data_IF_796236764872
#
_entry.id   IF_796236764872
#
_cell.length_a   1.000
_cell.length_b   1.000
_cell.length_c   1.000
_cell.angle_alpha   90.00
_cell.angle_beta   90.00
_cell.angle_gamma   90.00
#
_symmetry.space_group_name_H-M   'P 1'
#
loop_
_entity.id
_entity.type
_entity.pdbx_description
1 polymer ?
#
# COMPACT_ATOMS: atom_id res chain seq x y z
N UNK A 1 17.30 38.84 -5.89
CA UNK A 1 16.89 38.32 -6.76
C UNK A 1 17.26 38.09 -8.11
N UNK A 2 18.15 39.28 -8.78
CA UNK A 2 18.41 39.42 -10.23
C UNK A 2 19.42 38.41 -10.73
N UNK A 3 20.81 38.60 -9.66
CA UNK A 3 21.88 37.38 -10.02
C UNK A 3 21.56 36.57 -10.49
N UNK A 4 20.70 35.42 -9.83
CA UNK A 4 20.36 34.14 -9.69
C UNK A 4 19.63 33.70 -11.08
N UNK A 5 19.16 34.70 -11.91
CA UNK A 5 18.53 34.36 -13.21
C UNK A 5 19.43 34.53 -14.41
N UNK A 6 20.39 35.32 -13.88
CA UNK A 6 21.40 35.87 -15.21
C UNK A 6 22.51 34.59 -14.86
N UNK A 7 22.77 33.74 -13.90
CA UNK A 7 23.54 32.85 -13.69
C UNK A 7 23.19 31.49 -14.86
N UNK A 8 21.59 31.18 -14.53
CA UNK A 8 21.15 30.31 -15.10
C UNK A 8 20.67 30.24 -16.76
N UNK A 9 21.09 31.67 -17.34
CA UNK A 9 21.09 31.96 -18.95
C UNK A 9 22.10 31.56 -19.12
N UNK A 10 23.45 32.11 -18.66
CA UNK A 10 24.71 31.53 -19.04
C UNK A 10 25.59 30.47 -18.94
N UNK A 11 24.60 29.79 -18.27
CA UNK A 11 25.25 28.12 -18.14
C UNK A 11 24.40 27.05 -19.39
N UNK A 12 22.98 27.79 -19.40
CA UNK A 12 22.21 27.31 -20.47
C UNK A 12 22.72 27.86 -21.80
N UNK A 13 23.22 28.86 -22.19
CA UNK A 13 23.83 28.72 -23.52
C UNK A 13 25.17 28.29 -23.90
N UNK A 14 26.44 28.13 -22.74
CA UNK A 14 27.29 27.41 -22.93
C UNK A 14 27.14 26.12 -22.98
N UNK A 15 26.16 25.22 -22.25
CA UNK A 15 25.83 24.46 -22.72
C UNK A 15 25.27 23.79 -24.02
N UNK A 16 24.61 24.41 -24.73
CA UNK A 16 24.41 24.30 -26.04
C UNK A 16 25.64 25.07 -26.76
N UNK A 17 26.14 26.15 -26.72
CA UNK A 17 27.62 26.10 -27.74
C UNK A 17 27.86 24.77 -27.12
N UNK A 18 28.88 24.30 -26.43
CA UNK A 18 29.11 23.20 -26.32
C UNK A 18 28.77 22.19 -27.25
N UNK A 19 27.31 21.46 -27.18
CA UNK A 19 26.67 20.74 -27.28
C UNK A 19 26.46 20.79 -29.02
N UNK A 20 26.34 22.47 -29.73
CA UNK A 20 26.88 22.29 -31.12
C UNK A 20 28.15 21.99 -31.35
N UNK A 21 29.18 22.29 -31.06
CA UNK A 21 30.41 21.67 -30.92
C UNK A 21 30.98 20.34 -31.21
N UNK A 22 30.57 19.87 -30.45
CA UNK A 22 30.82 18.25 -30.03
C UNK A 22 29.63 17.70 -31.07
N UNK A 23 28.10 18.00 -31.62
CA UNK A 23 27.71 17.22 -32.40
C UNK A 23 28.21 18.04 -34.23
N UNK A 24 29.11 19.08 -34.09
CA UNK A 24 29.67 19.43 -35.34
C UNK A 24 30.75 18.41 -35.49
N UNK A 25 31.74 18.66 -34.96
CA UNK A 25 33.21 17.45 -34.97
C UNK A 25 32.53 16.08 -35.35
N UNK A 26 31.30 15.33 -34.54
CA UNK A 26 31.12 14.05 -34.25
C UNK A 26 30.63 13.92 -35.91
N UNK A 27 29.82 15.32 -36.44
CA UNK A 27 29.29 15.00 -37.63
C UNK A 27 30.38 15.48 -38.68
N UNK A 28 31.55 15.63 -38.30
CA UNK A 28 32.57 15.80 -39.57
C UNK A 28 33.79 15.03 -39.43
N UNK A 29 34.07 14.00 -38.46
CA UNK A 29 34.61 13.09 -38.38
C UNK A 29 33.57 11.66 -39.56
N UNK A 30 32.56 11.88 -39.27
CA UNK A 30 31.51 10.81 -39.83
C UNK A 30 31.58 10.94 -41.55
N UNK A 31 31.62 11.81 -42.11
CA UNK A 31 31.82 12.46 -43.19
C UNK A 31 32.95 12.33 -43.55
N UNK A 32 34.31 12.28 -43.18
CA UNK A 32 35.42 12.13 -43.57
C UNK A 32 35.43 10.16 -43.84
N UNK A 33 35.51 9.21 -42.88
CA UNK A 33 35.22 8.25 -43.10
C UNK A 33 33.91 7.53 -43.75
N UNK A 34 32.89 8.39 -44.30
CA UNK A 34 32.32 7.42 -45.49
C UNK A 34 32.92 7.51 -46.81
N UNK A 35 34.02 8.22 -47.27
CA UNK A 35 34.59 7.58 -48.15
C UNK A 35 35.80 6.49 -48.60
N UNK A 36 35.38 5.75 -47.36
CA UNK A 36 36.85 3.93 -47.58
C UNK A 36 35.65 3.30 -46.62
N UNK A 37 35.02 2.57 -47.88
CA UNK A 37 34.47 0.90 -47.14
C UNK A 37 33.11 0.71 -47.15
N UNK A 38 32.54 0.52 -48.00
CA UNK A 38 31.97 -0.71 -48.50
C UNK A 38 30.43 -1.05 -47.50
N UNK A 39 29.26 -0.95 -47.83
CA UNK A 39 27.89 -2.29 -48.29
C UNK A 39 28.05 -3.32 -47.32
N UNK A 40 29.01 -3.72 -46.24
CA UNK A 40 28.52 -4.21 -44.91
C UNK A 40 28.80 -4.32 -44.29
N UNK A 41 28.68 -3.09 -43.37
CA UNK A 41 28.36 -2.46 -41.93
C UNK A 41 27.09 -1.93 -41.53
N UNK A 42 26.34 -1.37 -42.07
CA UNK A 42 25.65 -0.66 -42.07
C UNK A 42 24.34 -1.15 -41.42
N UNK A 43 23.82 -2.97 -41.77
CA UNK A 43 22.94 -3.57 -41.29
C UNK A 43 23.59 -4.21 -39.61
N UNK A 44 24.67 -4.22 -39.47
CA UNK A 44 24.93 -4.28 -38.26
C UNK A 44 25.58 -3.58 -37.18
N UNK A 45 25.65 -2.19 -37.44
CA UNK A 45 25.31 -0.93 -36.72
C UNK A 45 24.39 -1.21 -36.54
N UNK A 46 23.00 -1.21 -37.07
CA UNK A 46 21.25 -1.09 -36.78
C UNK A 46 20.94 -2.02 -35.87
N UNK A 47 21.66 -3.12 -36.11
CA UNK A 47 21.44 -4.50 -35.16
C UNK A 47 22.10 -4.16 -33.91
N UNK A 48 23.39 -3.38 -33.29
CA UNK A 48 24.07 -3.17 -32.64
C UNK A 48 22.90 -1.95 -31.37
N UNK A 49 22.47 -1.30 -32.37
CA UNK A 49 21.96 0.23 -32.12
C UNK A 49 20.56 -0.55 -31.42
N UNK A 50 19.37 -1.42 -32.21
CA UNK A 50 18.31 -2.04 -31.56
C UNK A 50 18.46 -2.77 -30.79
N UNK A 51 19.88 -3.57 -30.20
CA UNK A 51 20.12 -4.20 -28.99
C UNK A 51 20.34 -3.41 -27.95
N UNK A 52 21.26 -2.35 -28.15
CA UNK A 52 20.99 -1.32 -27.43
C UNK A 52 20.22 -0.99 -26.87
N UNK A 53 18.68 -0.34 -27.59
CA UNK A 53 17.49 -0.07 -27.65
C UNK A 53 16.87 -0.73 -26.37
N UNK A 54 16.98 -1.90 -27.42
CA UNK A 54 16.20 -3.17 -26.46
C UNK A 54 16.54 -3.23 -25.01
N UNK A 55 18.03 -3.27 -24.92
CA UNK A 55 18.68 -3.06 -23.16
C UNK A 55 18.39 -2.24 -22.32
N UNK A 56 18.20 -1.17 -23.15
CA UNK A 56 17.89 0.08 -22.06
C UNK A 56 16.11 -0.08 -22.28
N UNK A 57 15.37 -0.52 -22.93
CA UNK A 57 14.08 -0.33 -22.44
C UNK A 57 13.60 -1.50 -21.50
N UNK A 58 14.28 -2.35 -21.74
CA UNK A 58 14.52 -3.93 -20.46
C UNK A 58 14.89 -2.76 -19.20
N UNK A 59 15.92 -2.20 -19.13
CA UNK A 59 16.54 -1.46 -17.94
C UNK A 59 15.18 -0.35 -17.27
N UNK A 60 14.49 0.34 -18.28
CA UNK A 60 13.23 1.47 -17.81
C UNK A 60 11.95 0.27 -17.13
N UNK A 61 12.28 -0.91 -18.18
CA UNK A 61 11.01 -1.35 -17.19
C UNK A 61 11.77 -2.30 -16.14
N UNK A 62 12.69 -2.75 -15.64
CA UNK A 62 13.44 -3.18 -14.61
C UNK A 62 13.43 -2.16 -13.70
N UNK A 63 13.66 -0.78 -13.26
CA UNK A 63 13.41 -0.09 -12.85
C UNK A 63 11.88 1.00 -12.85
N UNK A 64 10.97 0.51 -13.51
CA UNK A 64 9.31 1.12 -13.45
C UNK A 64 8.64 -0.02 -12.32
N UNK A 65 9.52 -1.37 -12.54
CA UNK A 65 9.35 -2.38 -11.16
C UNK A 65 9.72 -2.18 -9.96
N UNK A 66 10.58 -1.59 -9.94
CA UNK A 66 11.57 -1.40 -9.05
C UNK A 66 11.08 -0.10 -8.47
N UNK A 67 10.78 1.23 -8.94
CA UNK A 67 9.31 1.84 -8.46
C UNK A 67 8.19 2.03 -7.86
N UNK A 68 7.76 0.81 -8.62
CA UNK A 68 6.46 0.53 -7.62
C UNK A 68 6.25 -0.33 -6.83
N UNK A 69 7.61 -1.06 -6.30
CA UNK A 69 7.53 -1.83 -5.06
C UNK A 69 8.35 -1.03 -4.02
N UNK A 70 8.84 -0.04 -4.63
CA UNK A 70 9.23 1.26 -3.29
C UNK A 70 8.15 1.96 -2.62
N UNK A 71 7.09 2.75 -3.77
CA UNK A 71 5.71 3.21 -3.60
C UNK A 71 4.71 2.03 -2.93
N UNK A 72 5.01 0.65 -2.96
CA UNK A 72 4.42 0.01 -1.93
C UNK A 72 4.79 0.07 -0.77
N UNK A 73 6.16 -0.41 -0.33
CA UNK A 73 7.05 -0.73 0.45
C UNK A 73 6.25 1.25 1.30
N UNK A 74 6.51 1.79 0.84
CA UNK A 74 6.27 3.69 1.51
C UNK A 74 4.94 3.21 2.15
N UNK A 75 3.44 3.33 1.37
CA UNK A 75 2.21 2.56 1.84
C UNK A 75 2.26 1.66 3.00
N UNK A 76 2.84 0.84 2.88
CA UNK A 76 2.65 -0.32 3.65
C UNK A 76 3.67 0.48 5.26
N UNK A 77 4.48 1.09 4.92
CA UNK A 77 5.15 2.14 6.25
C UNK A 77 4.28 3.15 6.79
N UNK A 78 3.43 3.44 5.66
CA UNK A 78 2.79 4.96 6.61
C UNK A 78 1.63 3.78 6.95
N UNK A 79 1.42 2.85 7.08
CA UNK A 79 -0.32 1.83 7.17
C UNK A 79 0.29 1.49 8.95
N UNK A 80 1.47 1.03 8.99
CA UNK A 80 2.60 0.47 10.42
C UNK A 80 2.29 1.76 11.00
N UNK A 81 2.62 3.21 10.48
CA UNK A 81 2.93 4.24 11.69
C UNK A 81 1.10 4.44 12.16
N UNK A 82 0.63 4.43 11.11
CA UNK A 82 -1.27 4.60 11.58
C UNK A 82 -1.16 3.86 12.97
N UNK A 83 -0.97 2.36 12.55
CA UNK A 83 -1.12 1.67 13.57
C UNK A 83 -0.76 1.98 14.92
N UNK A 84 0.61 1.66 15.09
CA UNK A 84 1.27 2.64 15.76
C UNK A 84 0.33 3.91 17.11
N UNK A 85 0.18 4.65 15.87
CA UNK A 85 -0.50 5.71 16.31
C UNK A 85 -1.61 5.19 17.41
N UNK A 86 -2.53 4.65 17.01
CA UNK A 86 -3.56 4.12 17.53
C UNK A 86 -3.45 2.84 18.45
N UNK A 87 -2.36 2.76 18.88
CA UNK A 87 -2.18 1.65 19.75
C UNK A 87 -2.08 2.39 21.06
N UNK A 88 -1.11 3.40 21.16
CA UNK A 88 -0.99 4.87 21.19
C UNK A 88 -2.32 5.61 22.65
N UNK A 89 -2.97 5.54 21.62
CA UNK A 89 -4.48 5.89 21.93
C UNK A 89 -5.05 4.87 23.23
N UNK A 90 -5.18 3.53 22.65
CA UNK A 90 -5.80 2.44 23.19
C UNK A 90 -4.92 2.31 23.78
N UNK A 91 -4.01 2.56 24.51
CA UNK A 91 -3.14 2.07 25.82
C UNK A 91 -3.79 3.43 27.04
N UNK A 92 -3.84 4.50 26.19
CA UNK A 92 -4.60 5.78 27.37
C UNK A 92 -5.71 5.43 27.32
N UNK A 93 -6.56 4.15 26.59
CA UNK A 93 -8.15 4.20 27.04
C UNK A 93 -8.20 3.46 27.76
N UNK A 94 -7.19 2.28 27.67
CA UNK A 94 -6.88 0.66 28.96
C UNK A 94 -6.34 1.91 30.43
N UNK A 95 -5.61 2.36 30.53
CA UNK A 95 -5.03 3.77 31.66
C UNK A 95 -6.49 4.10 32.10
N UNK A 96 -7.15 4.33 31.58
CA UNK A 96 -8.31 5.39 31.85
C UNK A 96 -9.39 4.56 32.78
N UNK A 97 -9.19 2.73 32.02
CA UNK A 97 -10.06 1.44 32.43
C UNK A 97 -9.66 1.29 33.64
N UNK A 98 -8.11 1.20 33.45
CA UNK A 98 -7.68 0.54 34.87
C UNK A 98 -7.70 1.50 35.96
N UNK A 99 -7.49 3.02 35.85
CA UNK A 99 -8.10 3.83 36.97
C UNK A 99 -9.68 4.22 37.25
N UNK A 100 -10.28 3.25 36.91
CA UNK A 100 -11.81 3.55 36.72
C UNK A 100 -12.08 2.26 37.49
N UNK A 101 -13.66 2.44 38.34
CA UNK A 101 -13.63 1.64 39.26
C UNK A 101 -14.75 0.42 38.42
N UNK A 102 -14.50 -0.05 36.89
CA UNK A 102 -15.19 -0.33 36.25
C UNK A 102 -13.84 -1.84 35.70
N UNK A 103 -13.97 -2.98 36.53
CA UNK A 103 -12.83 -3.91 36.47
C UNK A 103 -12.99 -4.55 35.12
N UNK A 104 -14.61 -4.97 35.08
CA UNK A 104 -15.17 -5.68 33.98
C UNK A 104 -14.26 -4.90 32.49
N UNK A 105 -14.98 -3.85 32.59
CA UNK A 105 -14.51 -2.82 30.96
C UNK A 105 -12.96 -2.95 30.78
N UNK A 106 -11.97 -2.95 31.99
CA UNK A 106 -10.36 -3.14 32.25
C UNK A 106 -10.14 -4.50 31.68
N UNK A 107 -11.02 -5.22 31.99
CA UNK A 107 -10.26 -6.88 31.95
C UNK A 107 -10.71 -7.13 30.22
N UNK A 108 -11.78 -6.41 30.03
CA UNK A 108 -12.22 -7.05 28.44
C UNK A 108 -11.43 -6.01 27.24
N UNK A 109 -10.86 -4.76 28.19
CA UNK A 109 -10.69 -4.20 27.16
C UNK A 109 -9.14 -4.84 26.65
N UNK A 110 -8.26 -5.33 27.86
CA UNK A 110 -7.08 -5.23 28.33
C UNK A 110 -6.67 -7.25 27.01
N UNK A 111 -7.57 -7.40 27.52
CA UNK A 111 -7.96 -9.22 26.98
C UNK A 111 -7.70 -8.75 25.39
N UNK A 112 -8.56 -7.71 24.77
CA UNK A 112 -9.26 -7.64 23.20
C UNK A 112 -7.77 -7.12 22.71
N UNK A 113 -7.56 -5.67 23.35
CA UNK A 113 -6.28 -5.20 22.82
C UNK A 113 -4.67 -5.96 23.01
N UNK A 114 -4.81 -6.91 23.77
CA UNK A 114 -3.64 -8.11 23.57
C UNK A 114 -3.62 -8.79 22.89
N UNK A 115 -4.73 -9.10 22.44
CA UNK A 115 -4.94 -10.02 21.08
C UNK A 115 -5.02 -9.57 19.94
N UNK A 116 -5.76 -8.17 19.97
CA UNK A 116 -5.47 -7.61 18.51
C UNK A 116 -3.67 -6.91 18.34
N UNK A 117 -2.71 -6.44 19.14
CA UNK A 117 -1.50 -6.33 18.87
C UNK A 117 -0.89 -7.47 18.35
N UNK A 118 -1.43 -9.07 19.01
CA UNK A 118 -0.45 -9.91 18.07
C UNK A 118 -0.80 -10.05 16.92
N UNK A 119 -2.02 -9.77 16.70
CA UNK A 119 -2.88 -10.01 15.20
C UNK A 119 -2.06 -8.91 14.23
N UNK A 120 -2.03 -7.58 14.63
CA UNK A 120 -1.21 -6.75 14.04
C UNK A 120 0.13 -7.22 13.58
N UNK A 121 0.85 -8.21 14.74
CA UNK A 121 2.53 -8.19 14.44
C UNK A 121 2.89 -9.52 13.56
N UNK A 122 1.67 -10.19 13.66
CA UNK A 122 1.23 -11.43 12.73
C UNK A 122 1.19 -10.86 11.24
N UNK A 123 0.01 -10.13 10.65
CA UNK A 123 -0.06 -9.33 10.10
C UNK A 123 1.21 -8.44 8.56
N UNK A 124 1.79 -7.37 9.75
CA UNK A 124 3.34 -6.82 10.07
C UNK A 124 4.28 -7.79 9.27
N UNK A 125 4.22 -8.62 9.91
CA UNK A 125 5.37 -9.80 9.70
C UNK A 125 5.06 -10.83 8.46
N UNK A 126 3.96 -10.33 7.79
CA UNK A 126 3.38 -11.54 6.82
C UNK A 126 3.13 -10.72 5.23
N UNK A 127 3.83 -11.07 4.45
CA UNK A 127 3.15 -10.43 3.06
C UNK A 127 1.78 -10.55 2.55
N UNK A 128 1.21 -11.98 2.79
CA UNK A 128 0.28 -12.81 2.48
C UNK A 128 -0.49 -13.17 3.78
N UNK A 129 -2.14 -12.91 4.14
CA UNK A 129 -2.52 -13.97 5.17
C UNK A 129 -3.79 -14.54 4.53
N UNK A 130 -4.33 -15.80 5.06
CA UNK A 130 -5.32 -16.12 4.58
C UNK A 130 -6.25 -15.49 4.57
N UNK A 131 -7.74 -15.42 3.86
CA UNK A 131 -9.03 -14.85 3.97
C UNK A 131 -9.49 -15.08 5.21
N UNK A 132 -9.80 -16.18 5.89
CA UNK A 132 -10.30 -17.17 7.29
C UNK A 132 -9.75 -16.26 8.45
N UNK A 133 -8.52 -16.07 8.54
CA UNK A 133 -7.15 -15.55 9.43
C UNK A 133 -7.89 -14.04 9.57
N UNK A 134 -8.06 -13.42 8.18
CA UNK A 134 -8.07 -11.89 8.07
C UNK A 134 -9.78 -11.55 8.38
N UNK A 135 -10.76 -12.72 8.42
CA UNK A 135 -12.21 -12.40 9.01
C UNK A 135 -11.56 -12.31 10.37
N UNK A 136 -11.03 -13.54 11.16
CA UNK A 136 -10.91 -13.76 12.81
C UNK A 136 -10.08 -12.33 13.18
N UNK A 137 -9.47 -11.66 12.43
CA UNK A 137 -8.83 -11.17 12.81
C UNK A 137 -9.67 -9.17 13.13
N UNK A 138 -10.57 -9.32 12.11
CA UNK A 138 -11.32 -8.28 11.64
C UNK A 138 -12.37 -8.51 12.84
N UNK A 139 -12.81 -9.48 13.22
CA UNK A 139 -13.39 -9.80 14.14
C UNK A 139 -12.75 -8.99 15.47
N UNK A 140 -11.81 -9.02 15.82
CA UNK A 140 -11.25 -9.24 16.81
C UNK A 140 -10.67 -7.66 17.54
N UNK A 141 -10.44 -6.99 15.87
CA UNK A 141 -10.74 -5.49 15.71
C UNK A 141 -12.02 -4.90 16.04
N UNK A 142 -12.83 -4.65 15.52
CA UNK A 142 -14.39 -4.40 15.69
C UNK A 142 -14.72 -4.85 17.15
N UNK A 143 -14.40 -6.07 17.59
CA UNK A 143 -14.80 -5.93 19.02
C UNK A 143 -13.97 -4.67 20.07
N UNK A 144 -12.55 -4.87 19.83
CA UNK A 144 -11.68 -3.75 20.35
C UNK A 144 -12.13 -2.66 20.04
N UNK A 145 -12.64 -1.81 19.02
CA UNK A 145 -13.41 -0.64 19.04
C UNK A 145 -14.74 -0.73 19.62
N UNK A 146 -15.10 -1.85 19.87
CA UNK A 146 -16.50 -1.64 20.88
C UNK A 146 -16.11 -1.66 22.02
N UNK A 147 -15.19 -2.61 22.56
CA UNK A 147 -14.50 -2.47 23.89
C UNK A 147 -14.34 -1.00 24.62
N UNK A 148 -13.59 0.01 23.46
CA UNK A 148 -13.16 1.23 23.53
C UNK A 148 -14.28 1.99 24.65
N UNK A 149 -15.89 1.92 23.82
CA UNK A 149 -16.61 2.54 23.64
C UNK A 149 -17.53 1.56 24.94
N UNK A 150 -17.31 1.20 25.85
CA UNK A 150 -17.83 0.10 27.07
C UNK A 150 -18.93 -0.62 26.21
N UNK A 151 -18.47 -1.43 25.05
CA UNK A 151 -19.79 -1.88 24.17
C UNK A 151 -20.86 -1.18 24.39
N UNK A 152 -21.05 -0.04 23.86
CA UNK A 152 -22.05 0.77 23.24
C UNK A 152 -22.64 0.43 22.18
N UNK A 153 -22.48 -0.24 21.20
CA UNK A 153 -22.30 -0.70 19.70
C UNK A 153 -21.89 -2.03 19.72
N UNK A 154 -22.77 -2.80 18.70
CA UNK A 154 -22.03 -4.22 18.32
C UNK A 154 -21.95 -4.55 17.10
N UNK A 155 -21.49 -5.50 16.49
CA UNK A 155 -20.65 -5.78 15.13
C UNK A 155 -21.71 -6.73 15.12
N UNK A 156 -21.54 -7.16 13.47
CA UNK A 156 -22.32 -8.61 12.47
C UNK A 156 -21.32 -8.45 11.61
N UNK A 157 -20.40 -9.58 11.57
CA UNK A 157 -19.73 -10.07 9.70
C UNK A 157 -20.84 -11.23 9.57
N UNK A 158 -21.30 -10.39 8.57
CA UNK A 158 -21.95 -11.71 7.51
C UNK A 158 -21.21 -12.20 6.66
N UNK A 159 -21.12 -13.54 6.12
CA UNK A 159 -20.14 -14.25 5.76
C UNK A 159 -21.00 -15.17 4.31
N UNK A 160 -22.32 -14.88 4.72
CA UNK A 160 -23.41 -16.08 3.88
C UNK A 160 -23.24 -16.07 2.22
N UNK A 161 -22.52 -14.80 1.66
CA UNK A 161 -22.02 -15.37 0.66
C UNK A 161 -20.66 -15.17 0.12
N UNK A 162 -19.97 -15.73 1.14
CA UNK A 162 -18.52 -15.88 0.90
C UNK A 162 -18.25 -17.35 0.42
N UNK A 163 -17.51 -17.73 -0.60
CA UNK A 163 -17.26 -19.58 -1.09
C UNK A 163 -16.63 -19.92 0.10
N UNK A 164 -16.60 -21.12 0.81
CA UNK A 164 -15.86 -21.87 1.67
C UNK A 164 -14.34 -22.20 1.23
N UNK A 165 -14.73 -22.23 -0.17
CA UNK A 165 -13.32 -22.79 -1.12
C UNK A 165 -12.56 -21.45 -0.92
N UNK A 166 -12.53 -20.14 -0.76
CA UNK A 166 -12.08 -19.04 -0.45
C UNK A 166 -11.19 -19.05 0.80
N UNK A 167 -11.59 -19.49 1.59
CA UNK A 167 -11.41 -19.58 3.25
C UNK A 167 -9.60 -19.83 3.13
N UNK A 168 -9.06 -20.38 2.79
CA UNK A 168 -7.85 -21.13 2.67
C UNK A 168 -6.97 -20.19 1.72
N UNK A 169 -7.37 -19.45 0.83
CA UNK A 169 -6.97 -18.41 0.17
C UNK A 169 -6.30 -17.15 0.53
N UNK A 170 -5.08 -16.74 0.06
CA UNK A 170 -4.91 -15.36 1.27
C UNK A 170 -4.69 -14.43 -0.31
N UNK A 171 -5.04 -13.36 1.08
CA UNK A 171 -5.07 -11.75 0.33
C UNK A 171 -3.76 -11.08 0.71
N UNK A 172 -3.42 -9.81 0.52
CA UNK A 172 -2.62 -8.57 0.96
C UNK A 172 -2.33 -8.56 2.37
N UNK A 173 -1.57 -8.91 2.99
CA UNK A 173 -1.16 -8.89 4.60
C UNK A 173 -2.00 -7.02 5.06
N UNK A 174 -2.19 -6.71 5.89
CA UNK A 174 -2.29 -5.34 6.53
C UNK A 174 -2.86 -4.29 5.74
N UNK A 175 -4.31 -5.20 4.58
CA UNK A 175 -4.46 -4.44 3.54
C UNK A 175 -6.01 -4.27 3.99
N UNK A 176 -6.82 -5.20 4.92
CA UNK A 176 -8.52 -4.90 5.25
C UNK A 176 -8.52 -4.11 6.77
N UNK A 177 -7.68 -4.44 7.66
CA UNK A 177 -8.03 -4.72 8.98
C UNK A 177 -7.67 -3.34 9.20
N UNK A 178 -6.51 -2.86 8.42
CA UNK A 178 -5.98 -1.26 8.98
C UNK A 178 -7.12 -0.21 8.10
N UNK A 179 -7.85 -0.44 6.84
CA UNK A 179 -9.09 0.47 6.82
C UNK A 179 -10.17 -0.09 7.36
N UNK A 180 -10.81 -0.69 7.66
CA UNK A 180 -11.54 -0.94 8.96
C UNK A 180 -11.79 -0.41 10.12
N UNK A 181 -10.33 -0.39 10.26
CA UNK A 181 -10.16 0.58 11.77
C UNK A 181 -9.89 2.29 11.11
N UNK A 182 -9.36 2.31 10.30
CA UNK A 182 -9.54 3.91 9.72
C UNK A 182 -10.72 4.12 9.54
N UNK A 183 -12.06 3.49 8.64
CA UNK A 183 -13.17 4.09 8.69
C UNK A 183 -14.03 3.81 9.97
N UNK A 184 -13.47 3.31 11.00
CA UNK A 184 -14.76 3.53 11.92
C UNK A 184 -13.60 4.28 13.51
N UNK A 185 -12.77 5.14 13.45
CA UNK A 185 -11.58 5.41 13.70
C UNK A 185 -12.26 6.56 14.79
N UNK A 186 -12.46 7.44 13.98
CA UNK A 186 -13.04 8.61 13.99
C UNK A 186 -14.58 8.42 15.13
N UNK A 187 -15.11 7.90 14.17
CA UNK A 187 -16.75 7.54 14.89
C UNK A 187 -16.21 6.37 16.33
N UNK A 188 -15.55 6.11 16.12
CA UNK A 188 -15.36 5.04 17.48
C UNK A 188 -14.96 6.42 19.01
N UNK A 189 -13.81 6.69 19.22
CA UNK A 189 -13.08 7.97 19.17
C UNK A 189 -13.99 9.11 19.81
N UNK A 190 -15.45 9.11 18.45
CA UNK A 190 -16.01 10.64 18.94
C UNK A 190 -17.64 9.64 19.50
N UNK A 191 -17.77 8.38 19.99
CA UNK A 191 -18.93 7.90 20.50
C UNK A 191 -20.42 7.75 19.58
N UNK A 192 -19.62 8.32 18.25
CA UNK A 192 -20.75 7.84 17.45
C UNK A 192 -21.62 7.32 17.02
N UNK A 193 -20.99 6.00 16.86
CA UNK A 193 -21.57 4.68 16.13
C UNK A 193 -23.09 4.39 17.20
N UNK A 194 -23.91 4.37 15.91
CA UNK A 194 -25.72 4.37 16.68
C UNK A 194 -26.06 3.19 17.30
N UNK A 195 -25.97 2.12 16.74
CA UNK A 195 -25.91 0.99 17.56
C UNK A 195 -25.08 -0.51 16.93
N UNK A 196 -25.01 -0.78 15.65
CA UNK A 196 -24.77 -1.87 14.71
C UNK A 196 -23.87 -1.33 13.51
N UNK A 197 -22.41 -2.09 13.53
CA UNK A 197 -21.30 -1.69 12.44
C UNK A 197 -21.59 -3.28 12.11
N UNK A 198 -22.26 -3.53 10.65
CA UNK A 198 -22.05 -4.57 9.66
C UNK A 198 -20.81 -4.48 8.60
N UNK A 199 -20.47 -5.95 8.71
CA UNK A 199 -19.62 -6.44 7.68
C UNK A 199 -19.78 -7.67 6.72
N UNK A 200 -20.24 -6.88 5.75
CA UNK A 200 -20.56 -8.62 4.17
C UNK A 200 -18.96 -8.46 4.13
N UNK A 201 -18.98 -9.64 3.87
CA UNK A 201 -18.08 -10.58 3.14
C UNK A 201 -17.75 -11.12 2.10
N UNK A 202 -18.27 -10.88 0.81
CA UNK A 202 -18.51 -11.76 -0.14
C UNK A 202 -17.21 -12.17 -1.18
N UNK A 203 -17.11 -13.23 -1.70
CA UNK A 203 -15.40 -13.81 -2.27
C UNK A 203 -15.97 -13.82 -3.88
N UNK A 204 -15.21 -13.91 -5.24
CA UNK A 204 -15.79 -14.07 -6.44
C UNK A 204 -14.09 -15.16 -7.02
N UNK A 205 -14.31 -15.53 -7.92
CA UNK A 205 -12.83 -16.38 -8.15
C UNK A 205 -11.69 -15.93 -8.23
N UNK A 206 -11.85 -14.10 -8.28
CA UNK A 206 -10.39 -13.70 -8.12
C UNK A 206 -10.05 -12.76 -7.12
N UNK A 207 -11.28 -12.31 -6.39
CA UNK A 207 -11.48 -10.97 -5.71
C UNK A 207 -12.67 -11.64 -4.34
N UNK A 208 -12.17 -10.65 -3.37
CA UNK A 208 -12.92 -10.61 -1.82
C UNK A 208 -13.30 -9.11 -1.96
N UNK A 209 -14.67 -8.55 -1.55
CA UNK A 209 -15.57 -7.69 -1.35
C UNK A 209 -15.29 -7.34 0.31
N UNK A 210 -15.32 -6.66 0.61
CA UNK A 210 -15.78 -6.13 1.63
C UNK A 210 -16.17 -4.94 2.22
N UNK A 211 -17.59 -4.94 2.56
CA UNK A 211 -18.61 -3.76 2.34
C UNK A 211 -19.03 -3.52 3.55
N UNK A 212 -18.58 -2.15 4.58
CA UNK A 212 -18.47 -1.72 6.26
C UNK A 212 -19.93 -0.89 5.92
N UNK A 213 -20.84 -1.12 6.58
CA UNK A 213 -21.94 -0.61 6.51
C UNK A 213 -21.70 0.06 8.32
N UNK A 214 -22.23 1.62 8.54
CA UNK A 214 -21.98 2.52 9.95
C UNK A 214 -22.88 3.71 9.52
N UNK A 215 -23.59 3.63 10.69
CA UNK A 215 -24.12 4.87 10.78
C UNK A 215 -25.36 4.80 9.41
N UNK A 216 -25.72 4.08 8.30
CA UNK A 216 -26.58 4.04 6.83
C UNK A 216 -25.23 4.49 5.94
N UNK A 217 -24.29 5.06 6.51
CA UNK A 217 -22.88 5.09 5.08
C UNK A 217 -22.42 3.73 4.96
N UNK A 218 -22.33 3.22 3.74
CA UNK A 218 -21.24 2.09 2.96
C UNK A 218 -20.23 2.33 2.45
N UNK A 219 -19.24 1.28 2.76
CA UNK A 219 -17.53 1.71 2.83
C UNK A 219 -17.57 0.58 1.94
N UNK A 220 -17.13 0.27 0.90
CA UNK A 220 -16.50 -0.48 -0.08
C UNK A 220 -14.91 -1.12 0.17
N UNK A 221 -14.07 -1.86 -0.05
CA UNK A 221 -12.54 -2.30 -0.43
C UNK A 221 -12.51 -3.89 -0.88
N UNK A 222 -12.09 -4.15 -1.82
CA UNK A 222 -12.10 -5.37 -2.78
C UNK A 222 -10.38 -5.50 -2.35
N UNK A 223 -10.07 -6.90 -2.36
CA UNK A 223 -8.64 -7.26 -2.19
C UNK A 223 -8.34 -8.29 -3.81
N UNK A 224 -7.19 -8.56 -4.26
CA UNK A 224 -7.26 -9.21 -4.96
C UNK A 224 -6.41 -10.48 -4.37
N UNK A 225 -7.20 -11.71 -4.50
CA UNK A 225 -7.50 -13.36 -4.16
C UNK A 225 -5.78 -13.69 -4.58
N UNK A 226 -4.51 -13.66 -3.63
CA UNK A 226 -2.98 -14.05 -4.51
C UNK A 226 -3.52 -15.67 -4.93
N UNK A 227 -3.56 -15.63 -6.33
CA UNK A 227 -3.12 -17.12 -6.68
C UNK A 227 -1.42 -17.45 -6.61
N UNK A 228 -1.13 -17.98 -5.85
CA UNK A 228 0.26 -18.43 -5.94
C UNK A 228 0.82 -18.54 -7.36
N UNK A 229 1.76 -18.04 -7.57
CA UNK A 229 2.68 -17.95 -8.68
C UNK A 229 3.98 -17.47 -8.57
N UNK A 230 4.95 -18.38 -8.39
CA UNK A 230 6.41 -18.52 -7.97
C UNK A 230 6.85 -17.67 -6.64
#
# INVERSE_FOLDING_TARGET
MHIIIVLSIAISAIAGIVGYYLGYEYHRRRLNNTTEKESGSESDVIKERVMSVRNHTMRLTELASLKKMVEEFERDSEIIDLSINRLEVVLLKLQSAIESDDEAWAESLLTRFSKHLRQLLHEGASSSIEIEETNGHLECALSLLSAMNHNTWAYEINLDRFNDFDKTRTIKSMSITPWVLEKLWDYTLKSTISKTVKLEVTSDTYEVLYRLKVNGITYERKEAIWSGST
#
